data_IF_579998259030
#
_entry.id   IF_579998259030
#
_cell.length_a   1.000
_cell.length_b   1.000
_cell.length_c   1.000
_cell.angle_alpha   90.00
_cell.angle_beta   90.00
_cell.angle_gamma   90.00
#
_symmetry.space_group_name_H-M   'P 1'
#
loop_
_entity.id
_entity.type
_entity.pdbx_description
1 polymer ?
#
# COMPACT_ATOMS: atom_id res chain seq x y z
N UNK A 1 -6.87 8.59 36.13
CA UNK A 1 -7.18 7.80 34.33
C UNK A 1 -5.85 7.24 34.42
N UNK A 2 -6.01 5.68 34.92
CA UNK A 2 -4.94 5.11 34.97
C UNK A 2 -4.51 4.73 33.12
N UNK A 3 -3.37 5.02 32.50
CA UNK A 3 -3.09 4.75 31.27
C UNK A 3 -2.52 3.47 31.97
N UNK A 4 -3.31 2.62 30.75
CA UNK A 4 -3.09 1.50 30.27
C UNK A 4 -1.55 1.03 30.06
N UNK A 5 -1.01 -0.30 30.61
CA UNK A 5 0.43 -0.28 30.44
C UNK A 5 0.64 -0.93 28.75
N UNK A 6 1.31 -0.31 28.50
CA UNK A 6 2.04 -0.65 26.51
C UNK A 6 1.81 -1.65 26.60
N UNK A 7 1.20 -2.48 25.20
CA UNK A 7 1.15 -3.62 25.11
C UNK A 7 2.28 -4.53 24.56
N UNK A 8 3.20 -3.93 24.37
CA UNK A 8 3.90 -4.43 23.34
C UNK A 8 5.79 -4.48 24.12
N UNK A 9 5.93 -3.78 25.34
CA UNK A 9 7.12 -3.71 26.21
C UNK A 9 7.16 -4.63 26.91
N UNK A 10 6.18 -5.50 27.36
CA UNK A 10 6.42 -7.19 27.99
C UNK A 10 5.82 -8.15 27.56
N UNK A 11 6.61 -9.14 28.11
CA UNK A 11 6.94 -10.99 26.76
C UNK A 11 7.94 -10.98 26.13
N UNK A 12 7.29 -11.87 24.77
CA UNK A 12 8.74 -12.18 24.31
C UNK A 12 8.90 -11.36 23.12
N UNK A 13 9.98 -10.84 22.56
CA UNK A 13 10.14 -10.07 21.48
C UNK A 13 9.60 -10.90 20.18
N UNK A 14 10.37 -11.76 19.99
CA UNK A 14 9.78 -12.94 18.75
C UNK A 14 8.09 -13.02 18.83
N UNK A 15 7.23 -13.54 19.57
CA UNK A 15 5.65 -13.42 19.16
C UNK A 15 5.17 -12.19 18.96
N UNK A 16 5.82 -10.76 19.71
CA UNK A 16 5.27 -9.37 18.84
C UNK A 16 5.75 -9.49 17.15
N UNK A 17 7.13 -9.53 16.95
CA UNK A 17 7.82 -9.52 15.57
C UNK A 17 6.43 -10.27 14.68
N UNK A 18 6.58 -11.71 15.60
CA UNK A 18 5.62 -12.54 14.45
C UNK A 18 3.95 -11.91 14.36
N UNK A 19 3.02 -11.82 15.63
CA UNK A 19 1.98 -11.08 15.20
C UNK A 19 1.48 -9.81 14.50
N UNK A 20 2.60 -8.59 14.52
CA UNK A 20 2.65 -8.16 13.81
C UNK A 20 3.28 -8.23 12.00
N UNK A 21 4.16 -8.79 11.96
CA UNK A 21 4.78 -8.89 10.35
C UNK A 21 3.24 -10.47 9.69
N UNK A 22 2.64 -10.85 10.75
CA UNK A 22 1.93 -12.00 9.86
C UNK A 22 0.46 -10.94 9.45
N UNK A 23 0.14 -9.80 10.29
CA UNK A 23 -0.95 -9.49 9.90
C UNK A 23 -0.64 -8.98 8.38
N UNK A 24 0.51 -8.26 8.05
CA UNK A 24 1.14 -7.48 6.93
C UNK A 24 1.32 -8.80 5.69
N UNK A 25 1.68 -9.88 6.38
CA UNK A 25 1.62 -11.12 5.38
C UNK A 25 0.38 -11.76 5.04
N UNK A 26 -0.64 -11.82 5.54
CA UNK A 26 -2.03 -11.97 5.27
C UNK A 26 -2.86 -10.96 4.18
N UNK A 27 -2.11 -9.74 4.31
CA UNK A 27 -2.84 -8.75 3.70
C UNK A 27 -2.19 -8.90 2.13
N UNK A 28 -0.89 -9.26 1.72
CA UNK A 28 -0.19 -9.25 0.99
C UNK A 28 -0.31 -11.05 -0.08
N UNK A 29 -0.54 -11.54 0.90
CA UNK A 29 -1.32 -13.02 0.44
C UNK A 29 -2.51 -12.60 -0.52
N UNK A 30 -3.36 -12.10 0.11
CA UNK A 30 -4.75 -11.85 -0.05
C UNK A 30 -4.57 -10.87 -1.57
N UNK A 31 -3.88 -10.39 -1.28
CA UNK A 31 -3.37 -9.51 -3.21
C UNK A 31 -2.76 -10.49 -3.92
N UNK A 32 -2.02 -11.29 -3.92
CA UNK A 32 -1.40 -12.26 -4.42
C UNK A 32 -2.93 -13.40 -5.15
N UNK A 33 -3.42 -13.51 -4.18
CA UNK A 33 -4.67 -14.57 -4.38
C UNK A 33 -5.85 -14.02 -5.51
N UNK A 34 -5.77 -12.56 -5.43
CA UNK A 34 -6.75 -11.88 -6.43
C UNK A 34 -6.05 -11.80 -7.49
N UNK A 35 -5.06 -11.58 -7.90
CA UNK A 35 -3.86 -11.65 -9.09
C UNK A 35 -3.98 -13.01 -9.96
N UNK A 36 -4.39 -13.94 -9.01
CA UNK A 36 -4.47 -15.75 -9.41
C UNK A 36 -5.40 -15.47 -10.35
N UNK A 37 -6.60 -15.28 -9.58
CA UNK A 37 -8.10 -15.60 -9.61
C UNK A 37 -8.11 -14.51 -10.74
N UNK A 38 -7.83 -13.57 -11.02
CA UNK A 38 -7.70 -12.61 -12.50
C UNK A 38 -6.83 -13.21 -13.62
N UNK A 39 -5.96 -13.61 -13.38
CA UNK A 39 -4.76 -13.93 -14.45
C UNK A 39 -6.07 -15.15 -15.29
N UNK A 40 -6.38 -16.14 -14.47
CA UNK A 40 -6.92 -18.04 -14.46
C UNK A 40 -8.23 -17.47 -14.89
N UNK A 41 -8.79 -16.34 -14.95
CA UNK A 41 -10.63 -15.95 -15.85
C UNK A 41 -9.98 -15.00 -16.57
N UNK A 42 -8.94 -14.31 -16.81
CA UNK A 42 -8.85 -13.93 -18.36
C UNK A 42 -8.19 -14.54 -19.15
N UNK A 43 -7.61 -15.66 -18.36
CA UNK A 43 -6.61 -16.94 -19.73
C UNK A 43 -8.11 -17.50 -19.87
N UNK A 44 -9.49 -17.65 -19.52
CA UNK A 44 -10.17 -18.74 -19.65
C UNK A 44 -11.37 -18.16 -20.84
N UNK A 45 -11.46 -16.59 -20.86
CA UNK A 45 -11.93 -15.91 -22.05
C UNK A 45 -11.35 -16.52 -23.30
N UNK A 46 -10.01 -16.85 -23.59
CA UNK A 46 -9.66 -17.44 -25.09
C UNK A 46 -9.22 -16.79 -25.92
N UNK A 47 -9.10 -14.72 -25.47
CA UNK A 47 -9.07 -13.89 -26.01
C UNK A 47 -7.66 -13.50 -26.44
N UNK A 48 -6.29 -13.88 -27.29
CA UNK A 48 -5.14 -13.29 -26.53
C UNK A 48 -5.02 -12.27 -26.95
N UNK A 49 -5.76 -10.88 -27.64
CA UNK A 49 -6.00 -9.95 -27.24
C UNK A 49 -5.88 -9.11 -25.71
N UNK A 50 -6.69 -9.64 -24.83
CA UNK A 50 -7.03 -9.23 -23.46
C UNK A 50 -5.69 -10.16 -22.73
N UNK A 51 -5.01 -11.16 -22.77
CA UNK A 51 -4.02 -11.69 -22.49
C UNK A 51 -2.62 -10.71 -22.22
N UNK A 52 -2.32 -10.12 -23.59
CA UNK A 52 -1.50 -9.35 -23.89
C UNK A 52 -1.67 -8.02 -23.38
N UNK A 53 -2.49 -7.21 -23.40
CA UNK A 53 -2.82 -6.36 -22.59
C UNK A 53 -3.23 -6.16 -21.11
N UNK A 54 -3.24 -7.58 -20.55
CA UNK A 54 -2.73 -7.80 -19.16
C UNK A 54 -1.33 -7.49 -18.66
N UNK A 55 -0.44 -8.10 -19.99
CA UNK A 55 1.33 -7.80 -20.45
C UNK A 55 1.00 -6.47 -19.46
N UNK A 56 1.15 -5.18 -20.61
CA UNK A 56 0.93 -3.66 -20.49
C UNK A 56 0.48 -3.27 -19.42
N UNK A 57 -0.89 -4.15 -19.03
CA UNK A 57 -1.37 -3.08 -17.62
C UNK A 57 -0.66 -3.30 -16.48
N UNK A 58 -0.31 -4.73 -16.38
CA UNK A 58 0.67 -5.18 -14.85
C UNK A 58 2.00 -4.28 -15.20
N UNK A 59 2.76 -4.01 -16.32
CA UNK A 59 3.45 -3.16 -15.59
C UNK A 59 3.43 -2.21 -15.72
N UNK A 60 2.35 -1.29 -15.62
CA UNK A 60 1.88 0.04 -15.23
C UNK A 60 1.23 -0.01 -13.85
N UNK A 61 0.51 -1.29 -13.15
CA UNK A 61 0.38 -1.81 -12.24
C UNK A 61 1.23 -1.69 -11.60
N UNK A 62 2.23 -2.44 -11.92
CA UNK A 62 3.95 -2.27 -10.52
C UNK A 62 4.22 -1.14 -10.83
N UNK A 63 4.41 -0.41 -11.90
CA UNK A 63 5.23 1.09 -11.63
C UNK A 63 4.22 2.16 -10.72
N UNK A 64 2.69 2.16 -10.66
CA UNK A 64 2.06 2.64 -9.97
C UNK A 64 2.33 2.25 -8.32
N UNK A 65 2.23 1.04 -8.41
CA UNK A 65 2.07 0.27 -7.06
C UNK A 65 3.92 0.38 -6.27
N UNK A 66 4.39 0.30 -6.81
CA UNK A 66 5.93 0.86 -5.90
C UNK A 66 6.31 2.01 -6.11
N UNK A 67 5.24 3.04 -6.19
CA UNK A 67 5.65 4.36 -6.18
C UNK A 67 4.77 4.44 -4.87
N UNK A 68 3.61 3.76 -4.83
CA UNK A 68 2.39 3.80 -3.24
C UNK A 68 3.27 2.75 -2.56
N UNK A 69 4.18 2.22 -3.11
CA UNK A 69 4.78 1.67 -1.45
C UNK A 69 5.42 1.94 -0.86
N UNK A 70 6.27 3.01 -1.78
CA UNK A 70 7.76 4.54 -1.52
C UNK A 70 6.71 5.42 -0.45
N UNK A 71 6.01 6.07 -1.37
CA UNK A 71 5.29 6.81 -0.57
C UNK A 71 4.76 6.51 1.07
N UNK A 72 3.72 5.16 0.90
CA UNK A 72 3.44 4.38 2.15
C UNK A 72 5.29 4.48 3.61
N UNK A 73 6.12 3.62 2.77
CA UNK A 73 7.29 3.82 3.94
C UNK A 73 7.73 5.24 4.20
N UNK A 74 7.74 6.15 3.18
CA UNK A 74 8.42 7.57 3.64
C UNK A 74 7.37 8.23 4.71
N UNK A 75 6.18 7.95 4.60
CA UNK A 75 5.07 9.19 5.70
C UNK A 75 5.03 8.17 6.88
N UNK A 76 5.24 6.63 6.62
CA UNK A 76 5.59 5.84 7.74
C UNK A 76 6.72 6.11 8.44
N UNK A 77 7.81 6.65 7.96
CA UNK A 77 8.96 6.59 8.64
C UNK A 77 9.10 8.36 9.50
N UNK A 78 8.07 9.15 9.26
CA UNK A 78 8.41 10.36 9.25
C UNK A 78 7.23 10.44 10.39
N UNK A 79 5.70 9.93 10.41
CA UNK A 79 5.18 9.50 11.75
C UNK A 79 5.44 8.81 12.80
N UNK A 80 6.47 7.75 12.74
CA UNK A 80 7.43 6.73 13.24
C UNK A 80 7.83 7.44 14.27
N UNK A 81 8.99 8.59 13.90
CA UNK A 81 9.63 9.31 14.46
C UNK A 81 9.20 10.12 15.13
N UNK A 82 8.13 10.91 14.85
CA UNK A 82 7.21 11.72 15.90
C UNK A 82 6.64 11.19 17.04
N UNK A 83 6.16 10.35 16.39
CA UNK A 83 5.81 8.96 17.74
C UNK A 83 6.92 8.44 18.58
N UNK A 84 8.01 7.99 18.32
CA UNK A 84 8.79 7.73 19.31
C UNK A 84 9.38 9.04 20.01
N UNK A 85 9.18 10.23 19.53
CA UNK A 85 9.36 11.35 19.85
C UNK A 85 8.52 11.71 21.68
N UNK A 86 7.30 11.35 21.81
CA UNK A 86 6.48 11.37 22.73
C UNK A 86 6.06 12.48 22.56
N UNK A 87 6.14 13.14 21.30
CA UNK A 87 5.35 14.20 21.05
C UNK A 87 4.04 13.69 20.06
N UNK A 88 2.67 13.13 21.22
CA UNK A 88 1.74 12.15 20.50
C UNK A 88 0.84 13.78 19.94
N UNK A 89 0.24 14.80 20.01
CA UNK A 89 -0.16 15.54 19.56
C UNK A 89 0.39 16.10 17.86
N UNK A 90 1.86 16.02 18.24
CA UNK A 90 2.63 16.39 16.86
C UNK A 90 2.14 14.93 16.06
N UNK A 91 2.05 13.97 16.42
CA UNK A 91 2.03 12.50 15.52
C UNK A 91 0.84 12.17 14.85
N UNK A 92 -0.06 12.58 15.83
CA UNK A 92 -1.79 12.95 15.04
C UNK A 92 -1.65 13.81 14.23
N UNK A 93 -1.06 15.31 14.14
CA UNK A 93 -1.06 16.09 13.02
C UNK A 93 -0.21 15.09 11.98
N UNK A 94 0.95 14.77 12.10
CA UNK A 94 1.94 14.03 10.82
C UNK A 94 1.35 13.08 10.08
N UNK A 95 0.54 12.30 11.19
CA UNK A 95 -0.33 11.04 10.49
C UNK A 95 -1.76 11.46 9.72
N UNK A 96 -2.30 12.64 10.37
CA UNK A 96 -3.24 13.18 9.76
C UNK A 96 -3.08 13.84 7.82
N UNK A 97 -1.99 14.49 8.33
CA UNK A 97 -1.13 15.26 7.11
C UNK A 97 -0.55 14.18 6.05
N UNK A 98 -0.08 12.88 6.61
CA UNK A 98 0.59 12.21 5.73
C UNK A 98 -0.50 11.25 4.55
N UNK A 99 -2.01 10.70 5.98
CA UNK A 99 -3.07 10.12 4.80
C UNK A 99 -3.41 11.29 3.81
N UNK A 100 -3.62 12.53 4.25
CA UNK A 100 -4.37 13.11 3.07
C UNK A 100 -3.05 13.81 1.82
N UNK A 101 -1.48 13.28 2.10
CA UNK A 101 -0.80 13.69 1.13
C UNK A 101 -0.13 12.65 0.02
N UNK A 102 -0.52 11.35 1.10
CA UNK A 102 -0.92 10.31 0.07
C UNK A 102 -1.87 10.12 -0.76
N UNK A 103 -2.85 10.62 -0.04
CA UNK A 103 -4.34 10.88 -0.75
C UNK A 103 -4.34 11.61 -2.10
N UNK A 104 -3.46 13.00 -1.84
CA UNK A 104 -3.17 13.54 -2.87
C UNK A 104 -2.57 13.45 -3.97
N UNK A 105 -1.09 12.72 -3.69
CA UNK A 105 -0.40 12.32 -4.40
C UNK A 105 -0.77 11.26 -5.19
N UNK A 106 -1.73 10.14 -4.53
CA UNK A 106 -2.36 9.14 -5.57
C UNK A 106 -2.85 9.46 -6.40
N UNK A 107 -4.17 10.38 -6.19
CA UNK A 107 -4.52 11.18 -6.67
C UNK A 107 -4.90 11.92 -8.41
N UNK A 108 -3.10 12.60 -7.91
CA UNK A 108 -2.83 13.43 -8.95
C UNK A 108 -2.04 12.38 -9.96
N UNK A 109 -1.10 11.10 -9.45
CA UNK A 109 -0.42 10.72 -10.31
C UNK A 109 -1.65 9.28 -11.01
N UNK A 110 -2.74 9.53 -10.21
CA UNK A 110 -4.44 8.81 -10.87
C UNK A 110 -4.76 9.79 -12.41
N UNK A 111 -5.21 10.84 -11.74
CA UNK A 111 -5.15 11.73 -12.68
C UNK A 111 -4.03 12.52 -14.09
N UNK A 112 -2.60 12.16 -13.52
CA UNK A 112 -1.57 12.58 -14.55
C UNK A 112 -1.78 10.83 -15.51
N UNK A 113 -1.96 9.80 -15.13
CA UNK A 113 -2.09 8.63 -15.73
C UNK A 113 -3.34 8.88 -16.91
N UNK A 114 -4.51 9.18 -16.08
CA UNK A 114 -5.55 9.38 -17.10
C UNK A 114 -5.91 9.83 -18.84
N UNK A 115 -5.12 11.00 -18.99
CA UNK A 115 -5.22 11.23 -20.08
C UNK A 115 -4.28 10.67 -20.86
N UNK A 116 -2.76 10.15 -20.48
CA UNK A 116 -1.69 9.49 -21.10
C UNK A 116 -2.40 8.19 -21.45
N UNK A 117 -3.30 7.02 -20.69
CA UNK A 117 -3.92 6.18 -21.45
C UNK A 117 -5.31 6.65 -22.34
N UNK A 118 -5.96 7.65 -22.39
CA UNK A 118 -6.70 8.00 -23.26
C UNK A 118 -5.48 8.25 -25.02
N UNK A 119 -4.70 9.10 -24.56
CA UNK A 119 -3.96 9.01 -25.92
C UNK A 119 -3.12 8.13 -26.52
N UNK A 120 -2.74 6.72 -25.42
CA UNK A 120 -2.18 5.67 -26.23
C UNK A 120 -3.05 4.57 -26.97
N UNK A 121 -4.75 5.30 -26.41
CA UNK A 121 -5.64 4.08 -26.78
C UNK A 121 -6.35 5.20 -28.19
N UNK A 122 -6.03 5.72 -28.92
CA UNK A 122 -6.24 6.60 -30.01
C UNK A 122 -5.00 5.70 -31.31
#
# INVERSE_FOLDING_TARGET
MTAAAPRFVTGSILRHVLTMTAASAVGLAAMFAVDIVSLFYISLLGRPVLTAAIGYAGTLLFFVSSLSIGLSIACSALTSRALGGGQRDQARLLGGASVVLMLACMAALALLLWPLLGDCLR
#
